data_IF_869423716358
#
_entry.id   IF_869423716358
#
_cell.length_a   1.000
_cell.length_b   1.000
_cell.length_c   1.000
_cell.angle_alpha   90.00
_cell.angle_beta   90.00
_cell.angle_gamma   90.00
#
_symmetry.space_group_name_H-M   'P 1'
#
loop_
_entity.id
_entity.type
_entity.pdbx_description
1 polymer ?
#
# COMPACT_ATOMS: atom_id res chain seq x y z
N UNK A 1 -8.22 19.68 54.87
CA UNK A 1 -6.94 18.57 54.35
C UNK A 1 -6.99 17.47 54.67
N UNK A 2 -7.63 16.50 55.95
CA UNK A 2 -7.84 15.50 56.36
C UNK A 2 -8.57 14.56 54.79
N UNK A 3 -9.51 15.05 54.20
CA UNK A 3 -9.99 14.40 52.98
C UNK A 3 -9.35 14.02 51.98
N UNK A 4 -8.49 14.92 51.55
CA UNK A 4 -7.14 15.18 50.42
C UNK A 4 -6.45 13.96 51.07
N UNK A 5 -5.53 13.99 52.62
CA UNK A 5 -4.81 12.84 53.23
C UNK A 5 -5.31 11.43 52.85
N UNK A 6 -6.78 11.18 52.87
CA UNK A 6 -7.46 9.97 52.67
C UNK A 6 -7.30 9.42 51.07
N UNK A 7 -6.91 10.61 50.25
CA UNK A 7 -7.14 9.86 49.26
C UNK A 7 -5.81 9.89 48.55
N UNK A 8 -4.79 10.59 49.02
CA UNK A 8 -3.13 10.22 48.39
C UNK A 8 -2.77 9.53 49.11
N UNK A 9 -2.19 8.14 48.05
CA UNK A 9 -1.35 6.94 48.50
C UNK A 9 -0.38 6.93 48.19
N UNK A 10 1.48 6.51 49.04
CA UNK A 10 2.01 5.81 48.72
C UNK A 10 2.94 7.20 48.64
N UNK A 11 3.88 7.32 47.47
CA UNK A 11 4.84 8.49 47.01
C UNK A 11 3.96 9.80 47.09
N UNK A 12 2.33 9.97 46.70
CA UNK A 12 1.78 11.48 46.88
C UNK A 12 1.76 12.05 48.37
N UNK A 13 1.79 10.90 49.28
CA UNK A 13 1.81 11.22 50.85
C UNK A 13 3.04 11.74 51.05
N UNK A 14 4.08 11.18 50.91
CA UNK A 14 5.30 12.27 50.90
C UNK A 14 5.75 13.22 50.88
N UNK A 15 4.80 13.93 49.19
CA UNK A 15 4.52 15.21 49.06
C UNK A 15 4.30 15.95 49.60
N UNK A 16 3.32 15.50 50.96
CA UNK A 16 2.39 16.15 52.13
C UNK A 16 3.14 15.98 53.54
N UNK A 17 3.70 15.13 53.35
CA UNK A 17 4.22 14.99 54.36
C UNK A 17 6.20 16.18 54.57
N UNK A 18 6.48 15.91 53.44
CA UNK A 18 7.64 17.16 53.13
C UNK A 18 7.49 18.50 53.14
N UNK A 19 6.08 19.02 52.89
CA UNK A 19 5.58 20.39 53.17
C UNK A 19 5.25 20.80 54.33
N UNK A 20 4.74 19.79 55.35
CA UNK A 20 4.46 19.98 57.16
C UNK A 20 3.01 20.06 56.94
N UNK A 21 2.24 20.75 58.31
CA UNK A 21 1.09 20.55 58.50
C UNK A 21 0.14 21.78 58.65
N UNK A 22 0.84 22.50 58.03
CA UNK A 22 0.42 23.55 58.04
C UNK A 22 0.45 24.17 56.22
N UNK A 23 0.28 23.62 55.50
CA UNK A 23 0.14 23.64 54.21
C UNK A 23 -1.07 23.95 53.66
N UNK A 24 -0.87 25.18 52.89
CA UNK A 24 -2.52 25.58 51.62
C UNK A 24 -2.58 24.74 50.93
N UNK A 25 -3.93 24.73 50.52
CA UNK A 25 -3.92 23.84 49.27
C UNK A 25 -3.38 23.98 47.91
N UNK A 26 -3.29 25.24 47.92
CA UNK A 26 -2.28 25.76 46.39
C UNK A 26 -0.87 25.13 46.50
N UNK A 27 -0.01 25.40 47.75
CA UNK A 27 1.34 24.83 48.34
C UNK A 27 1.10 23.40 47.57
N UNK A 28 0.44 22.67 48.07
CA UNK A 28 -0.04 21.28 47.94
C UNK A 28 0.11 20.97 46.54
N UNK A 29 -0.70 21.44 45.78
CA UNK A 29 -1.03 21.58 44.22
C UNK A 29 -0.10 21.93 43.14
N UNK A 30 0.95 23.14 43.94
CA UNK A 30 2.22 23.63 43.35
C UNK A 30 3.10 22.24 43.37
N UNK A 31 3.38 21.76 44.58
CA UNK A 31 4.53 20.69 44.78
C UNK A 31 4.02 19.42 44.36
N UNK A 32 2.88 19.19 43.65
CA UNK A 32 2.34 17.88 43.09
C UNK A 32 2.35 18.41 41.83
N UNK A 33 2.03 18.95 41.20
CA UNK A 33 2.85 20.02 39.47
C UNK A 33 4.14 19.61 39.66
N UNK A 34 4.91 20.14 40.49
CA UNK A 34 6.14 20.71 40.36
C UNK A 34 7.11 19.24 40.15
N UNK A 35 6.83 18.07 41.37
CA UNK A 35 6.99 16.81 41.09
C UNK A 35 6.60 15.77 39.56
N UNK A 36 5.00 15.95 39.88
CA UNK A 36 3.93 15.01 38.75
C UNK A 36 3.08 15.61 37.85
N UNK A 37 3.59 16.91 37.64
CA UNK A 37 3.28 17.42 36.25
C UNK A 37 4.25 17.30 35.38
N UNK A 38 3.59 17.70 34.04
CA UNK A 38 4.32 17.28 32.96
C UNK A 38 4.78 18.40 31.88
N UNK A 39 4.17 19.74 32.93
CA UNK A 39 4.50 20.93 32.40
C UNK A 39 5.85 21.41 31.85
N UNK A 40 6.92 20.95 32.52
CA UNK A 40 8.51 20.84 31.86
C UNK A 40 8.69 19.58 30.97
N UNK A 41 7.91 19.22 30.43
CA UNK A 41 8.19 18.16 29.25
C UNK A 41 7.70 18.68 28.15
N UNK A 42 7.02 20.07 27.95
CA UNK A 42 6.67 19.80 26.82
C UNK A 42 7.31 20.18 25.43
N UNK A 43 8.63 20.12 25.42
CA UNK A 43 9.66 20.16 24.40
C UNK A 43 10.08 18.14 24.14
N UNK A 44 9.72 17.92 25.16
CA UNK A 44 9.68 16.01 24.95
C UNK A 44 8.31 15.69 24.32
N UNK A 45 7.25 15.81 24.60
CA UNK A 45 5.98 16.07 23.86
C UNK A 45 6.19 16.42 22.32
N UNK A 46 6.27 17.62 22.03
CA UNK A 46 6.71 18.27 20.88
C UNK A 46 7.77 17.40 19.59
N UNK A 47 8.78 16.95 20.58
CA UNK A 47 9.84 16.02 19.89
C UNK A 47 9.39 14.75 19.84
N UNK A 48 8.11 14.12 20.83
CA UNK A 48 7.64 12.42 19.86
C UNK A 48 6.46 13.13 19.12
N UNK A 49 5.63 14.61 18.86
CA UNK A 49 4.85 14.60 17.41
C UNK A 49 5.69 14.37 16.98
N UNK A 50 6.70 14.72 16.51
CA UNK A 50 7.62 14.60 15.22
C UNK A 50 7.90 13.66 14.40
N UNK A 51 8.35 12.99 15.31
CA UNK A 51 8.28 11.46 14.88
C UNK A 51 7.10 10.64 14.92
N UNK A 52 5.85 10.87 15.23
CA UNK A 52 4.38 10.20 15.66
C UNK A 52 4.43 10.12 14.37
N UNK A 53 3.27 8.50 14.00
CA UNK A 53 2.52 8.34 12.88
C UNK A 53 1.85 7.04 13.43
N UNK A 54 0.67 7.35 12.72
CA UNK A 54 -0.28 5.48 13.03
C UNK A 54 0.50 4.70 12.97
N UNK A 55 0.32 4.24 14.18
CA UNK A 55 0.65 2.26 14.35
C UNK A 55 -0.12 1.30 13.84
N UNK A 56 0.26 0.23 13.06
CA UNK A 56 -0.49 -0.48 12.84
C UNK A 56 -1.79 -1.45 13.02
N UNK A 57 -1.65 -1.11 14.48
CA UNK A 57 -3.06 -1.75 15.46
C UNK A 57 -3.61 -0.81 15.70
N UNK A 58 -3.47 0.77 15.45
CA UNK A 58 -4.24 1.96 16.08
C UNK A 58 -5.71 2.82 14.99
N UNK A 59 -6.39 2.66 14.97
CA UNK A 59 -7.84 2.88 14.49
C UNK A 59 -7.36 4.12 14.39
N UNK A 60 -8.41 5.09 13.48
CA UNK A 60 -8.09 5.94 13.17
C UNK A 60 -8.67 7.18 14.24
N UNK A 61 -9.76 6.47 14.96
CA UNK A 61 -10.56 7.53 16.90
C UNK A 61 -9.62 7.49 17.49
N UNK A 62 -8.58 6.11 18.01
CA UNK A 62 -7.30 5.86 18.71
C UNK A 62 -6.30 6.68 18.22
N UNK A 63 -6.28 6.97 16.96
CA UNK A 63 -5.11 8.12 16.37
C UNK A 63 -5.42 9.07 16.59
N UNK A 64 -6.45 10.14 16.48
CA UNK A 64 -7.37 10.95 16.60
C UNK A 64 -7.21 11.54 18.45
N UNK A 65 -7.29 10.70 18.95
CA UNK A 65 -7.30 10.88 20.52
C UNK A 65 -6.18 10.71 21.10
N UNK A 66 -4.78 9.95 20.60
CA UNK A 66 -3.36 10.06 21.08
C UNK A 66 -2.82 11.30 20.68
N UNK A 67 -3.15 11.92 19.12
CA UNK A 67 -2.50 13.15 18.76
C UNK A 67 -3.43 14.31 19.44
N UNK A 68 -4.19 14.19 19.91
CA UNK A 68 -5.25 15.58 20.71
C UNK A 68 -4.23 15.55 22.02
N UNK A 69 -4.43 14.26 23.11
CA UNK A 69 -3.87 14.23 23.98
C UNK A 69 -2.22 14.87 24.03
N UNK A 70 -1.79 14.76 22.97
CA UNK A 70 -0.08 14.51 23.18
C UNK A 70 0.06 16.19 22.26
N UNK A 71 -0.89 16.28 21.28
CA UNK A 71 -0.81 18.08 21.09
C UNK A 71 -1.27 19.41 22.11
N UNK A 72 -1.59 18.39 22.88
CA UNK A 72 -2.18 19.55 24.09
C UNK A 72 -0.93 19.34 25.07
N UNK A 73 -0.56 18.56 25.68
CA UNK A 73 0.71 18.64 26.00
C UNK A 73 1.97 19.24 25.26
N UNK A 74 2.21 18.83 24.17
CA UNK A 74 3.01 19.92 23.86
C UNK A 74 3.07 21.56 23.84
N UNK A 75 1.91 21.87 23.52
CA UNK A 75 1.60 23.24 23.43
C UNK A 75 1.17 23.94 24.72
N UNK A 76 0.86 22.96 25.65
CA UNK A 76 0.29 23.90 27.50
C UNK A 76 0.52 25.05 27.09
N UNK A 77 1.61 25.46 26.91
CA UNK A 77 1.91 27.16 27.02
C UNK A 77 1.36 28.17 26.21
N UNK A 78 0.87 27.54 24.98
CA UNK A 78 0.56 28.55 23.76
C UNK A 78 -0.72 27.47 23.54
N UNK A 79 -1.32 28.16 23.84
CA UNK A 79 -2.92 27.18 23.53
C UNK A 79 -3.41 27.28 22.38
N UNK A 80 -2.87 28.80 21.28
CA UNK A 80 -3.11 29.25 20.06
C UNK A 80 -3.05 28.36 18.90
N UNK A 81 -1.33 27.27 19.19
CA UNK A 81 -1.16 26.82 17.93
C UNK A 81 -1.37 25.29 18.43
N UNK A 82 -2.61 24.93 19.38
CA UNK A 82 -3.20 23.51 19.58
C UNK A 82 -3.60 23.20 17.82
N UNK A 83 -4.95 24.20 17.65
CA UNK A 83 -5.83 23.39 16.71
C UNK A 83 -4.76 23.57 15.41
N UNK A 84 -4.29 24.41 14.76
CA UNK A 84 -3.23 23.94 13.84
C UNK A 84 -2.53 22.94 13.61
N UNK A 85 -1.81 22.79 14.65
CA UNK A 85 -1.42 21.32 14.94
C UNK A 85 -1.54 20.71 15.17
N UNK A 86 -2.79 20.40 15.43
CA UNK A 86 -3.48 19.19 15.85
C UNK A 86 -4.57 18.42 14.75
N UNK A 87 -4.91 19.14 13.53
CA UNK A 87 -5.53 19.14 12.10
C UNK A 87 -4.23 18.58 11.25
N UNK A 88 -3.39 19.11 11.17
CA UNK A 88 -2.03 19.09 10.24
C UNK A 88 -1.41 17.72 10.90
N UNK A 89 -1.10 17.62 12.23
CA UNK A 89 -0.41 16.02 12.51
C UNK A 89 -1.25 14.87 12.64
N UNK A 90 -2.59 15.41 12.35
CA UNK A 90 -3.76 14.20 12.37
C UNK A 90 -3.35 13.98 10.62
N UNK A 91 -3.65 14.60 9.95
CA UNK A 91 -3.64 14.11 8.51
C UNK A 91 -2.39 13.90 8.09
N UNK A 92 -1.09 14.26 8.77
CA UNK A 92 0.49 14.04 8.38
C UNK A 92 0.29 12.78 9.10
N UNK A 93 0.18 12.16 10.02
CA UNK A 93 0.17 10.88 10.35
C UNK A 93 -0.51 9.65 10.34
N UNK A 94 -1.70 9.83 9.05
CA UNK A 94 -2.56 9.16 9.01
C UNK A 94 -1.59 7.55 8.42
N UNK A 95 -2.04 6.55 8.24
CA UNK A 95 -0.82 5.66 7.77
C UNK A 95 -1.34 5.20 6.38
N UNK A 96 -2.50 5.52 5.81
CA UNK A 96 -3.11 5.14 4.40
C UNK A 96 -3.12 5.92 3.67
N UNK A 97 -2.24 5.64 2.77
CA UNK A 97 -2.05 7.25 1.73
C UNK A 97 -3.16 7.82 1.42
N UNK A 98 -3.72 6.64 0.64
CA UNK A 98 -5.21 7.21 0.03
C UNK A 98 -5.87 8.07 1.29
N UNK A 99 -6.52 7.66 2.12
CA UNK A 99 -7.10 8.02 3.37
C UNK A 99 -6.38 9.43 3.43
N UNK A 100 -5.16 9.82 3.94
CA UNK A 100 -4.34 10.58 3.68
C UNK A 100 -4.71 11.84 2.56
N UNK A 101 -4.28 11.25 1.45
CA UNK A 101 -4.47 12.34 0.49
C UNK A 101 -5.82 13.02 0.37
N UNK A 102 -6.76 11.96 0.04
CA UNK A 102 -8.61 12.52 0.47
C UNK A 102 -8.75 13.39 1.54
N UNK A 103 -8.45 13.59 2.81
CA UNK A 103 -8.54 14.36 3.86
C UNK A 103 -7.37 15.54 3.73
N UNK A 104 -6.56 15.56 3.19
CA UNK A 104 -5.47 16.74 2.58
C UNK A 104 -6.15 17.34 1.81
N UNK A 105 -6.70 17.11 0.97
CA UNK A 105 -7.73 17.66 0.09
C UNK A 105 -9.03 18.21 0.62
N UNK A 106 -9.73 18.22 1.38
CA UNK A 106 -10.65 18.33 2.40
C UNK A 106 -10.57 19.89 3.09
N UNK A 107 -9.13 20.20 3.31
CA UNK A 107 -9.39 21.43 3.55
C UNK A 107 -9.84 21.44 4.99
N UNK A 108 -9.90 20.78 6.39
CA UNK A 108 -10.46 20.97 7.60
C UNK A 108 -10.07 21.58 8.58
N UNK A 109 -11.02 22.91 9.22
CA UNK A 109 -10.66 23.79 10.41
C UNK A 109 -10.51 22.97 11.52
N UNK A 110 -11.28 21.57 11.66
CA UNK A 110 -11.26 20.61 13.12
C UNK A 110 -11.00 19.54 12.77
N UNK A 111 -10.27 19.06 13.93
CA UNK A 111 -9.90 17.91 14.10
C UNK A 111 -11.43 16.29 13.77
N UNK A 112 -12.44 16.94 14.53
CA UNK A 112 -13.79 16.19 14.47
C UNK A 112 -14.20 15.98 12.77
N UNK A 113 -13.99 17.39 12.08
CA UNK A 113 -14.40 17.26 11.14
C UNK A 113 -13.16 16.33 9.97
N UNK A 114 -12.26 16.36 9.98
CA UNK A 114 -10.84 16.04 9.17
C UNK A 114 -11.57 14.10 9.83
N UNK A 115 -11.31 13.71 10.89
CA UNK A 115 -11.66 12.55 11.65
C UNK A 115 -12.87 12.07 10.68
N UNK A 116 -14.02 12.58 10.56
CA UNK A 116 -15.26 12.47 9.88
C UNK A 116 -15.05 12.04 8.30
N UNK A 117 -14.78 12.99 8.24
CA UNK A 117 -13.64 12.79 6.33
C UNK A 117 -13.05 11.43 6.19
N UNK A 118 -12.04 11.51 6.96
CA UNK A 118 -10.89 10.14 7.18
C UNK A 118 -11.81 8.40 7.45
N UNK A 119 -13.15 9.34 8.31
CA UNK A 119 -13.71 7.58 8.34
C UNK A 119 -14.58 7.38 7.20
N UNK A 120 -14.91 7.72 6.51
CA UNK A 120 -15.98 7.83 5.26
C UNK A 120 -15.07 7.70 4.16
N UNK A 121 -13.95 8.21 4.13
CA UNK A 121 -12.68 7.90 3.08
C UNK A 121 -12.58 5.98 3.12
N UNK A 122 -12.72 5.47 4.47
CA UNK A 122 -12.21 4.26 5.13
C UNK A 122 -13.01 3.77 4.53
N UNK A 123 -14.32 3.35 5.03
CA UNK A 123 -15.30 3.04 4.65
C UNK A 123 -16.23 3.07 2.92
N UNK A 124 -15.68 3.52 2.16
CA UNK A 124 -15.99 3.80 0.88
C UNK A 124 -14.49 2.95 0.28
N UNK A 125 -13.33 3.20 1.16
CA UNK A 125 -12.32 2.05 0.62
C UNK A 125 -12.43 0.42 0.78
N UNK A 126 -13.18 0.20 2.18
CA UNK A 126 -13.61 -1.34 2.51
C UNK A 126 -14.64 -1.42 1.87
N UNK A 127 -15.46 -0.81 1.06
CA UNK A 127 -16.31 -1.42 -0.09
C UNK A 127 -15.93 -1.88 -1.15
N UNK A 128 -15.05 -0.96 -2.07
CA UNK A 128 -14.35 -1.44 -2.99
C UNK A 128 -13.00 -2.50 -2.66
N UNK A 129 -12.86 -2.68 -1.72
CA UNK A 129 -11.89 -3.84 -1.81
C UNK A 129 -12.40 -5.09 -1.85
N UNK A 130 -13.70 -5.22 -1.21
CA UNK A 130 -14.56 -6.27 -1.69
C UNK A 130 -14.91 -6.48 -2.94
N UNK A 131 -15.07 -5.28 -4.05
CA UNK A 131 -15.67 -4.79 -5.27
C UNK A 131 -14.31 -5.22 -6.35
N UNK A 132 -13.27 -5.55 -5.94
CA UNK A 132 -12.05 -5.63 -6.66
C UNK A 132 -12.52 -6.05 -7.96
N UNK A 133 -12.40 -5.37 -9.24
CA UNK A 133 -12.66 -5.99 -10.04
C UNK A 133 -11.24 -6.86 -10.91
N UNK A 134 -11.29 -7.91 -11.11
CA UNK A 134 -10.26 -8.22 -11.62
C UNK A 134 -9.53 -7.62 -12.85
N UNK A 135 -8.55 -7.27 -13.00
CA UNK A 135 -7.50 -6.51 -13.78
C UNK A 135 -7.50 -7.46 -14.98
N UNK A 136 -8.59 -7.61 -15.98
CA UNK A 136 -8.48 -8.22 -17.05
C UNK A 136 -7.28 -7.79 -17.77
N UNK A 137 -5.85 -8.64 -17.18
CA UNK A 137 -4.92 -7.80 -18.23
C UNK A 137 -4.84 -8.23 -19.42
N UNK A 138 -4.91 -6.87 -20.74
CA UNK A 138 -4.99 -6.78 -21.60
C UNK A 138 -4.29 -7.61 -22.16
N UNK A 139 -5.19 -9.14 -22.82
CA UNK A 139 -4.33 -10.05 -23.49
C UNK A 139 -4.05 -9.29 -24.47
N UNK A 140 -2.64 -9.29 -25.18
CA UNK A 140 -1.78 -8.58 -25.82
C UNK A 140 -2.41 -9.75 -26.95
N UNK A 141 -3.20 -8.78 -27.64
CA UNK A 141 -3.76 -9.91 -29.35
C UNK A 141 -2.77 -10.03 -29.52
N UNK A 142 -1.73 -11.10 -29.35
CA UNK A 142 -0.63 -11.81 -30.33
C UNK A 142 -1.04 -11.63 -31.58
N UNK A 143 -0.69 -10.51 -32.15
CA UNK A 143 -0.71 -10.20 -33.38
C UNK A 143 -0.10 -11.55 -34.57
N UNK A 144 -0.96 -12.25 -34.47
CA UNK A 144 -0.54 -13.75 -35.24
C UNK A 144 -0.16 -13.35 -36.99
N UNK A 145 -0.33 -12.29 -37.33
CA UNK A 145 -0.21 -12.18 -38.85
C UNK A 145 1.90 -11.82 -39.21
N UNK A 146 2.66 -11.87 -38.02
CA UNK A 146 4.21 -11.64 -38.28
C UNK A 146 4.44 -12.79 -39.49
N UNK A 147 4.37 -12.62 -40.82
CA UNK A 147 5.30 -13.26 -41.97
C UNK A 147 5.47 -14.75 -42.23
N UNK A 148 4.17 -15.09 -41.85
CA UNK A 148 3.91 -16.41 -42.78
C UNK A 148 3.88 -16.05 -44.25
N UNK A 149 5.10 -16.01 -44.51
CA UNK A 149 4.82 -16.48 -46.14
C UNK A 149 5.52 -17.77 -46.97
N UNK A 150 3.81 -18.71 -47.37
CA UNK A 150 4.43 -19.49 -47.66
C UNK A 150 5.21 -20.09 -49.10
N UNK A 151 6.53 -20.55 -48.66
CA UNK A 151 6.68 -21.19 -49.57
C UNK A 151 6.46 -22.27 -50.87
N UNK A 152 6.82 -22.09 -51.95
CA UNK A 152 5.99 -22.96 -52.92
C UNK A 152 6.66 -24.11 -52.57
N UNK A 153 5.83 -25.46 -52.75
CA UNK A 153 6.36 -26.75 -53.31
C UNK A 153 6.55 -27.10 -54.40
N UNK A 154 7.10 -26.51 -55.23
CA UNK A 154 7.62 -26.73 -56.64
C UNK A 154 8.75 -25.97 -56.80
N UNK A 155 8.90 -24.80 -56.64
CA UNK A 155 9.87 -23.64 -57.16
C UNK A 155 10.48 -23.19 -56.10
N UNK A 156 10.25 -23.79 -54.65
CA UNK A 156 10.78 -23.21 -53.05
C UNK A 156 10.36 -21.21 -52.66
N UNK A 157 10.02 -20.88 -54.00
CA UNK A 157 9.91 -19.12 -53.87
C UNK A 157 9.28 -19.22 -52.90
N UNK A 158 9.21 -18.06 -51.99
CA UNK A 158 8.43 -17.13 -50.70
C UNK A 158 7.26 -16.65 -51.76
N UNK A 159 5.58 -16.57 -51.31
CA UNK A 159 4.84 -16.00 -51.32
C UNK A 159 3.67 -16.84 -52.19
N UNK A 160 3.87 -17.65 -52.65
CA UNK A 160 2.76 -18.37 -53.08
C UNK A 160 2.82 -19.80 -53.20
N UNK A 161 1.65 -20.58 -52.89
CA UNK A 161 1.59 -22.26 -53.29
C UNK A 161 1.98 -22.66 -54.60
N UNK A 162 2.54 -24.17 -54.60
CA UNK A 162 2.10 -24.68 -55.77
C UNK A 162 1.68 -24.49 -56.80
N UNK A 163 0.00 -23.98 -56.63
CA UNK A 163 -1.17 -24.46 -57.16
C UNK A 163 -0.94 -23.00 -58.18
N UNK A 164 -0.55 -21.73 -57.54
CA UNK A 164 -0.69 -20.33 -57.93
C UNK A 164 1.02 -19.94 -58.45
N UNK A 165 2.45 -21.25 -58.73
CA UNK A 165 3.55 -21.01 -59.11
C UNK A 165 3.26 -20.46 -60.79
N UNK A 166 4.18 -19.06 -60.59
CA UNK A 166 4.21 -18.71 -62.18
C UNK A 166 5.71 -19.51 -62.55
N UNK A 167 6.00 -20.61 -62.12
CA UNK A 167 6.96 -21.38 -62.86
C UNK A 167 6.48 -22.41 -63.32
N UNK A 168 5.07 -23.32 -63.09
CA UNK A 168 5.00 -24.42 -63.53
C UNK A 168 4.64 -25.02 -64.70
N UNK A 169 5.10 -23.89 -65.77
CA UNK A 169 4.99 -24.34 -66.99
C UNK A 169 6.36 -24.39 -67.99
N UNK A 170 7.64 -24.65 -67.17
CA UNK A 170 8.66 -24.28 -67.20
C UNK A 170 9.45 -25.91 -67.34
N UNK A 171 8.38 -26.80 -65.94
CA UNK A 171 9.06 -27.83 -65.76
C UNK A 171 8.88 -28.97 -66.78
N UNK A 172 8.09 -28.99 -67.91
CA UNK A 172 7.87 -29.84 -69.28
C UNK A 172 9.05 -30.03 -70.20
N UNK A 173 9.93 -28.99 -70.13
CA UNK A 173 11.17 -29.23 -71.35
C UNK A 173 12.88 -29.55 -70.35
N UNK A 174 12.38 -30.05 -69.33
CA UNK A 174 13.77 -30.44 -68.72
C UNK A 174 14.21 -32.21 -68.66
N UNK A 175 13.32 -32.66 -68.57
CA UNK A 175 12.87 -33.89 -68.88
C UNK A 175 13.07 -35.24 -69.90
N UNK A 176 14.02 -34.77 -71.16
CA UNK A 176 14.56 -35.32 -71.88
C UNK A 176 15.93 -36.30 -71.39
N UNK A 177 16.56 -36.30 -70.02
CA UNK A 177 17.60 -36.75 -70.30
C UNK A 177 18.25 -37.54 -68.27
N UNK A 178 17.31 -38.63 -68.11
CA UNK A 178 17.70 -39.70 -67.39
C UNK A 178 16.14 -40.35 -67.27
N UNK A 179 15.63 -41.15 -68.25
CA UNK A 179 14.72 -42.86 -67.50
C UNK A 179 15.50 -43.62 -68.54
N UNK A 180 16.06 -45.23 -67.76
CA UNK A 180 16.34 -46.21 -68.11
C UNK A 180 17.43 -46.76 -66.58
N UNK A 181 17.04 -47.25 -65.69
CA UNK A 181 15.98 -47.93 -65.37
C UNK A 181 16.37 -49.00 -65.03
N UNK A 182 17.13 -49.23 -63.25
CA UNK A 182 17.01 -50.73 -62.99
C UNK A 182 16.41 -52.05 -62.94
N UNK A 183 17.12 -53.01 -63.52
CA UNK A 183 16.36 -54.22 -62.93
C UNK A 183 16.59 -55.16 -61.91
N UNK A 184 16.01 -55.69 -61.53
CA UNK A 184 14.83 -56.87 -60.65
C UNK A 184 16.20 -56.50 -58.98
N UNK A 185 15.39 -56.85 -58.17
CA UNK A 185 14.60 -57.97 -57.69
C UNK A 185 13.90 -57.90 -56.49
N UNK A 186 12.60 -58.42 -56.32
CA UNK A 186 11.50 -59.02 -55.54
C UNK A 186 11.97 -60.32 -54.65
N UNK A 187 11.67 -60.31 -53.48
CA UNK A 187 11.72 -61.69 -52.76
C UNK A 187 12.13 -62.28 -51.70
N UNK A 188 10.88 -62.01 -50.45
CA UNK A 188 10.88 -62.52 -49.38
C UNK A 188 11.82 -63.49 -48.35
N UNK A 189 12.16 -62.65 -47.33
CA UNK A 189 12.12 -63.86 -45.72
C UNK A 189 10.78 -63.61 -44.92
N UNK A 190 10.49 -64.54 -44.76
CA UNK A 190 9.97 -65.32 -43.25
C UNK A 190 10.46 -66.26 -42.65
N UNK A 191 10.67 -66.28 -41.52
CA UNK A 191 10.65 -67.02 -40.20
C UNK A 191 11.63 -68.04 -40.63
N UNK A 192 12.23 -68.25 -39.62
CA UNK A 192 12.00 -68.67 -37.96
C UNK A 192 12.79 -69.77 -37.84
N UNK A 193 13.21 -70.27 -36.19
CA UNK A 193 13.64 -71.25 -35.76
C UNK A 193 15.14 -71.68 -35.87
N UNK A 194 16.43 -72.21 -35.00
CA UNK A 194 15.76 -72.29 -33.70
C UNK A 194 16.56 -71.76 -33.15
#
# INVERSE_FOLDING_TARGET
MTALTLGLRDQALTVLEALGEEVTYEQLLEALEARYGDAHLEHVFRAQLKDRVQRINENLQQWALEVEKLVRKAYRSVPALIEGNLVQTFIDGIRDLEVRAAVRLGHHETLKDALAHALEVEAVRQDHRFHRVREVAAATVRDRNKGYSPRCYGCGEKGHLRSSCPYRTLEREGERSQEGSAANSTVQQQQGNE
#
